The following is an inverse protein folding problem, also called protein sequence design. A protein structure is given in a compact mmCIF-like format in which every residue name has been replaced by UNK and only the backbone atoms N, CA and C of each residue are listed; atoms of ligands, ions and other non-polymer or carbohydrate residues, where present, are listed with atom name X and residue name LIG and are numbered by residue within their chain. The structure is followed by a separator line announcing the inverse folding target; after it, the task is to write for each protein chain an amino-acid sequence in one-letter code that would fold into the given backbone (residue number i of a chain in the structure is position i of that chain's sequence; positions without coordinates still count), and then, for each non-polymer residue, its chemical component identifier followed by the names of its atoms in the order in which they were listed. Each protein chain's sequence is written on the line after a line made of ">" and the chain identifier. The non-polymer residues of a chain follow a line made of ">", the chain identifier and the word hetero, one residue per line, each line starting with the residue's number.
data_IF_250347127740
#
_entry.id   IF_250347127740
#
_cell.length_a   1.000
_cell.length_b   1.000
_cell.length_c   1.000
_cell.angle_alpha   90.00
_cell.angle_beta   90.00
_cell.angle_gamma   90.00
#
_symmetry.space_group_name_H-M   'P 1'
#
loop_
_entity.id
_entity.type
_entity.pdbx_description
1 polymer ?
#
# COMPACT_ATOMS: atom_id res chain seq x y z
N UNK A 1 -7.61 21.52 22.70
CA UNK A 1 -6.89 20.98 22.38
C UNK A 1 -7.77 20.69 20.85
N UNK A 2 -9.60 20.56 20.83
CA UNK A 2 -10.16 20.75 19.87
C UNK A 2 -10.03 22.12 18.88
N UNK A 3 -9.87 23.02 19.74
CA UNK A 3 -9.96 24.01 18.65
C UNK A 3 -8.26 23.99 17.65
N UNK A 4 -7.16 23.67 18.03
CA UNK A 4 -6.10 23.58 16.94
C UNK A 4 -6.65 22.48 15.73
N UNK A 5 -7.51 21.29 16.20
CA UNK A 5 -7.41 20.14 14.81
C UNK A 5 -8.72 21.38 14.42
N UNK A 6 -9.83 21.73 14.69
CA UNK A 6 -10.35 22.57 14.43
C UNK A 6 -9.74 23.55 13.13
N UNK A 7 -8.95 24.38 13.41
CA UNK A 7 -8.57 25.25 12.45
C UNK A 7 -7.62 24.53 11.33
N UNK A 8 -6.86 23.45 11.69
CA UNK A 8 -5.74 22.92 11.00
C UNK A 8 -7.13 22.02 9.96
N UNK A 9 -8.52 21.92 9.95
CA UNK A 9 -9.19 21.41 9.75
C UNK A 9 -9.66 22.11 8.15
N UNK A 10 -10.07 23.77 8.66
CA UNK A 10 -10.45 24.16 8.27
C UNK A 10 -9.33 25.10 6.93
N UNK A 11 -7.86 25.27 7.58
CA UNK A 11 -7.28 25.81 6.76
C UNK A 11 -6.48 24.71 5.29
N UNK A 12 -7.13 23.26 5.57
CA UNK A 12 -6.97 22.56 4.50
C UNK A 12 -7.86 22.90 3.28
N UNK A 13 -9.69 23.05 3.94
CA UNK A 13 -10.33 23.19 3.42
C UNK A 13 -10.58 24.49 2.50
N UNK A 14 -9.33 25.15 2.54
CA UNK A 14 -9.18 26.43 2.25
C UNK A 14 -8.42 26.64 0.54
N UNK A 15 -7.27 25.60 0.63
CA UNK A 15 -6.21 25.44 0.08
C UNK A 15 -6.02 23.90 -0.77
N UNK A 16 -7.22 23.41 -1.02
CA UNK A 16 -7.30 22.05 -1.38
C UNK A 16 -8.58 22.06 -2.60
N UNK A 17 -7.48 22.58 -4.13
CA UNK A 17 -8.91 22.55 -5.58
C UNK A 17 -8.42 21.52 -5.62
N UNK A 18 -9.88 20.97 -5.41
CA UNK A 18 -10.05 19.30 -6.00
C UNK A 18 -10.86 19.17 -7.60
N UNK A 19 -10.57 19.05 -8.42
CA UNK A 19 -10.65 18.68 -9.94
C UNK A 19 -11.06 17.91 -9.71
N UNK A 20 -12.48 17.55 -9.35
CA UNK A 20 -13.46 16.04 -9.51
C UNK A 20 -14.11 16.51 -11.22
N UNK A 21 -12.97 15.47 -12.06
CA UNK A 21 -13.17 15.56 -12.94
C UNK A 21 -14.44 13.97 -13.45
N UNK A 22 -15.16 13.96 -12.88
CA UNK A 22 -16.30 12.90 -13.61
C UNK A 22 -16.10 12.88 -14.67
N UNK A 23 -15.06 12.04 -15.67
CA UNK A 23 -15.25 11.51 -16.88
C UNK A 23 -15.67 10.10 -16.83
N UNK A 24 -16.89 9.60 -17.31
CA UNK A 24 -17.30 8.46 -17.80
C UNK A 24 -16.53 7.99 -18.57
N UNK A 25 -15.35 7.45 -18.83
CA UNK A 25 -15.00 7.05 -19.89
C UNK A 25 -14.41 5.40 -19.28
N UNK A 26 -15.51 4.34 -20.22
CA UNK A 26 -14.98 2.57 -20.02
C UNK A 26 -13.56 2.52 -20.62
N UNK A 27 -12.53 2.18 -19.61
CA UNK A 27 -11.23 1.66 -19.47
C UNK A 27 -11.43 0.57 -19.40
N UNK A 28 -11.59 -0.77 -20.12
CA UNK A 28 -11.90 -2.05 -20.02
C UNK A 28 -11.84 -3.21 -18.81
N UNK A 29 -11.27 -1.91 -18.19
CA UNK A 29 -10.58 -3.27 -16.73
C UNK A 29 -11.57 -2.36 -15.27
N UNK A 30 -12.12 -1.46 -15.46
CA UNK A 30 -12.63 -0.79 -14.51
C UNK A 30 -14.01 -0.73 -13.96
N UNK A 31 -14.61 -1.49 -13.22
CA UNK A 31 -16.12 -0.67 -13.03
C UNK A 31 -16.78 0.16 -13.91
N UNK A 32 -17.91 -0.01 -14.52
CA UNK A 32 -18.56 1.09 -15.15
C UNK A 32 -19.17 1.98 -14.34
N UNK A 33 -19.31 1.96 -12.93
CA UNK A 33 -19.95 2.75 -11.81
C UNK A 33 -18.69 3.62 -11.31
N UNK A 34 -17.48 3.95 -12.01
CA UNK A 34 -16.05 3.86 -11.34
C UNK A 34 -15.84 5.67 -11.53
N UNK A 35 -15.75 6.71 -11.03
CA UNK A 35 -15.31 8.15 -11.03
C UNK A 35 -13.83 7.95 -10.98
N UNK A 36 -13.37 8.70 -11.82
CA UNK A 36 -11.97 9.56 -11.52
C UNK A 36 -11.21 10.66 -11.15
N UNK A 37 -11.05 11.23 -9.64
CA UNK A 37 -10.33 12.06 -8.85
C UNK A 37 -8.84 12.02 -8.93
N UNK A 38 -8.90 13.51 -9.09
CA UNK A 38 -7.40 14.13 -8.71
C UNK A 38 -7.33 15.04 -7.96
N UNK A 39 -6.47 14.58 -6.86
CA UNK A 39 -6.07 15.52 -5.25
C UNK A 39 -4.46 15.82 -5.74
N UNK A 40 -4.48 17.62 -5.80
CA UNK A 40 -3.54 18.40 -5.60
C UNK A 40 -2.78 18.13 -4.23
N UNK A 41 -2.12 18.00 -3.56
CA UNK A 41 -1.49 18.55 -2.71
C UNK A 41 -0.84 19.92 -2.46
N UNK A 42 -0.76 20.60 -1.31
CA UNK A 42 0.06 22.10 -1.34
C UNK A 42 1.55 21.53 -1.87
N UNK A 43 2.30 20.48 -1.78
CA UNK A 43 3.31 20.39 -1.58
C UNK A 43 4.10 20.02 -3.39
N UNK A 44 2.53 19.95 -4.43
CA UNK A 44 2.62 20.20 -6.18
C UNK A 44 2.83 18.54 -5.86
N UNK A 45 2.55 17.69 -5.18
CA UNK A 45 1.83 16.18 -6.14
C UNK A 45 -0.06 15.88 -6.45
N UNK A 46 -0.10 15.11 -6.93
CA UNK A 46 -1.33 14.82 -7.63
C UNK A 46 -1.30 13.40 -7.83
N UNK A 47 -2.69 13.07 -6.52
CA UNK A 47 -3.11 11.66 -6.24
C UNK A 47 -4.08 11.72 -7.80
N UNK A 48 -4.26 10.30 -8.28
CA UNK A 48 -4.75 9.52 -8.79
C UNK A 48 -5.71 8.90 -8.24
N UNK A 49 -6.84 8.99 -7.84
CA UNK A 49 -8.29 8.31 -6.95
C UNK A 49 -9.11 7.78 -7.95
N UNK A 50 -9.38 6.37 -7.95
CA UNK A 50 -10.38 5.70 -8.36
C UNK A 50 -11.53 5.64 -7.07
N UNK A 51 -12.47 6.02 -7.50
CA UNK A 51 -14.12 5.59 -6.65
C UNK A 51 -14.68 4.75 -7.33
N UNK A 52 -15.23 3.50 -6.87
CA UNK A 52 -16.22 2.59 -7.04
C UNK A 52 -17.36 2.32 -6.16
N UNK A 53 -18.66 2.10 -6.73
CA UNK A 53 -19.80 1.79 -5.95
C UNK A 53 -20.30 3.14 -6.01
N UNK A 54 -21.38 3.15 -4.70
CA UNK A 54 -22.11 4.19 -5.04
C UNK A 54 -21.70 5.52 -3.80
N UNK A 55 -22.30 6.36 -4.26
CA UNK A 55 -21.22 7.92 -3.17
C UNK A 55 -22.35 7.49 -2.03
N UNK A 56 -23.74 7.33 -1.75
CA UNK A 56 -23.93 7.09 -0.89
C UNK A 56 -23.19 5.73 0.09
N UNK A 57 -22.74 4.91 -0.47
CA UNK A 57 -22.15 3.72 0.46
C UNK A 57 -20.87 3.79 1.20
N UNK A 58 -21.33 2.82 1.89
CA UNK A 58 -20.19 2.68 3.21
C UNK A 58 -19.26 2.88 2.58
N UNK A 59 -17.87 3.92 3.18
CA UNK A 59 -16.65 4.28 2.82
C UNK A 59 -16.19 3.61 3.10
N UNK A 60 -15.05 2.84 2.08
CA UNK A 60 -13.72 2.32 2.48
C UNK A 60 -12.44 2.80 1.58
N UNK A 61 -11.52 3.00 2.55
CA UNK A 61 -10.13 3.32 1.83
C UNK A 61 -9.68 2.41 1.60
N UNK A 62 -8.67 2.10 0.50
CA UNK A 62 -7.99 0.94 -0.53
C UNK A 62 -6.59 1.13 -0.59
N UNK A 63 -5.33 0.61 0.84
CA UNK A 63 -4.29 1.38 0.45
C UNK A 63 -3.29 -0.21 -0.55
N UNK A 64 -3.23 0.32 -1.47
CA UNK A 64 -1.87 -0.90 -2.22
C UNK A 64 -0.62 -1.14 -1.51
N UNK A 65 -0.68 -2.22 -1.70
CA UNK A 65 1.29 -2.42 -1.52
C UNK A 65 2.11 -1.99 -2.35
N UNK A 66 3.42 -2.74 -2.41
CA UNK A 66 4.99 -2.59 -3.21
C UNK A 66 5.34 -1.85 -2.04
N UNK A 67 5.87 -0.78 -1.58
CA UNK A 67 5.85 0.46 -1.69
C UNK A 67 5.74 0.51 -3.36
N UNK A 68 4.94 1.30 -4.18
CA UNK A 68 5.12 2.45 -5.27
C UNK A 68 3.96 1.38 -6.15
N UNK A 69 3.73 0.15 -5.82
CA UNK A 69 2.73 -0.34 -7.04
C UNK A 69 1.96 0.46 -7.68
N UNK A 70 0.69 1.10 -6.96
CA UNK A 70 -0.63 1.62 -7.00
C UNK A 70 -1.66 0.59 -6.62
N UNK A 71 -2.59 1.00 -7.62
CA UNK A 71 -3.99 0.40 -7.11
C UNK A 71 -4.41 -0.29 -8.45
N UNK A 72 -5.12 -1.50 -8.91
CA UNK A 72 -5.19 -2.35 -9.85
C UNK A 72 -7.27 -2.72 -9.60
N UNK A 73 -7.73 -2.52 -11.06
CA UNK A 73 -9.13 -3.02 -11.04
C UNK A 73 -9.80 -4.16 -10.22
N UNK A 74 -8.91 -5.25 -9.83
CA UNK A 74 -9.08 -6.07 -9.17
C UNK A 74 -9.42 -6.23 -7.59
N UNK A 75 -9.12 -4.99 -7.44
CA UNK A 75 -8.86 -4.24 -5.68
C UNK A 75 -10.73 -3.75 -5.45
N UNK A 76 -11.30 -3.13 -6.47
CA UNK A 76 -12.35 -3.37 -6.50
C UNK A 76 -13.59 -4.18 -6.35
N UNK A 77 -13.14 -5.18 -6.93
CA UNK A 77 -14.23 -6.09 -7.01
C UNK A 77 -14.03 -7.16 -5.11
N UNK A 78 -13.58 -6.48 -4.49
CA UNK A 78 -13.88 -6.79 -3.04
C UNK A 78 -15.40 -6.35 -2.50
N UNK A 79 -15.35 -5.25 -3.31
CA UNK A 79 -16.43 -4.53 -2.91
C UNK A 79 -17.72 -4.94 -3.11
N UNK A 80 -18.93 -4.48 -2.50
CA UNK A 80 -20.61 -5.17 -2.87
C UNK A 80 -20.67 -3.55 -3.52
N UNK A 81 -21.05 -3.02 -4.95
CA UNK A 81 -20.97 -1.46 -5.46
C UNK A 81 -22.42 -1.31 -5.06
N UNK A 82 -23.54 -2.21 -4.57
CA UNK A 82 -24.70 -1.68 -3.95
C UNK A 82 -24.35 -1.30 -2.77
N UNK A 83 -23.46 -1.39 -1.93
CA UNK A 83 -23.07 -1.65 -0.36
C UNK A 83 -22.31 -0.52 -0.15
N UNK A 84 -21.14 -0.30 -0.99
CA UNK A 84 -19.88 0.32 -0.49
C UNK A 84 -19.54 1.59 -1.55
N UNK A 85 -18.78 2.36 -0.70
CA UNK A 85 -17.72 3.50 -1.65
C UNK A 85 -16.40 3.15 -1.45
N UNK A 86 -16.10 2.59 -2.38
CA UNK A 86 -14.60 2.01 -2.58
C UNK A 86 -13.81 3.44 -2.85
N UNK A 87 -12.69 3.63 -2.18
CA UNK A 87 -11.81 4.61 -2.52
C UNK A 87 -10.41 4.30 -3.13
N UNK A 88 -9.62 4.04 -3.94
CA UNK A 88 -8.87 3.54 -3.84
C UNK A 88 -7.62 4.73 -4.94
N UNK A 89 -6.75 5.63 -4.17
CA UNK A 89 -5.64 6.26 -4.24
C UNK A 89 -4.46 5.43 -4.51
N UNK A 90 -3.87 6.27 -6.21
CA UNK A 90 -2.38 5.81 -6.48
C UNK A 90 -1.77 6.48 -5.12
N UNK A 91 -0.79 6.11 -4.23
CA UNK A 91 0.14 6.65 -3.10
C UNK A 91 1.34 7.73 -4.13
N UNK A 92 1.72 8.32 -3.15
CA UNK A 92 2.79 9.29 -3.65
C UNK A 92 3.60 8.88 -4.94
N UNK A 93 3.63 9.60 -6.07
CA UNK A 93 4.53 8.99 -7.32
C UNK A 93 4.66 7.05 -7.61
N UNK A 94 2.98 6.63 -7.47
CA UNK A 94 3.03 5.30 -7.93
C UNK A 94 1.85 5.49 -8.85
N UNK A 95 1.53 4.59 -9.70
CA UNK A 95 0.59 4.14 -10.34
C UNK A 95 0.42 5.04 -11.32
N UNK A 96 -1.32 6.46 -10.87
CA UNK A 96 -1.14 7.11 -12.54
C UNK A 96 -0.61 8.49 -11.34
N UNK A 97 -0.40 8.46 -10.18
CA UNK A 97 0.08 9.53 -9.58
C UNK A 97 1.59 11.03 -9.66
N UNK A 98 0.81 11.65 -9.87
CA UNK A 98 2.45 12.61 -10.60
C UNK A 98 2.74 13.86 -9.36
N UNK A 99 4.20 14.07 -9.48
CA UNK A 99 5.33 13.33 -10.73
C UNK A 99 5.81 12.13 -10.50
N UNK A 100 5.20 10.76 -11.60
CA UNK A 100 5.62 9.69 -11.39
C UNK A 100 7.31 9.35 -10.97
N UNK A 101 7.63 8.07 -9.88
CA UNK A 101 8.14 7.86 -9.34
C UNK A 101 8.90 8.99 -8.89
N UNK A 102 8.97 10.28 -8.26
CA UNK A 102 9.49 10.79 -7.63
C UNK A 102 9.51 10.82 -6.49
N UNK A 103 11.07 11.13 -5.38
CA UNK A 103 11.27 10.81 -3.83
C UNK A 103 11.27 12.23 -3.06
N UNK A 104 10.90 12.80 -4.48
CA UNK A 104 10.65 14.14 -3.59
C UNK A 104 9.72 14.58 -2.46
N UNK A 105 10.07 14.80 -1.44
CA UNK A 105 8.61 14.98 -0.01
C UNK A 105 8.07 13.61 -0.05
N UNK A 106 8.43 12.52 -1.12
CA UNK A 106 7.74 11.21 -0.47
C UNK A 106 7.97 10.72 0.65
N UNK A 107 7.61 10.93 1.88
CA UNK A 107 7.12 10.00 3.64
C UNK A 107 6.06 9.98 3.56
N UNK A 108 6.47 8.65 4.58
CA UNK A 108 5.17 8.20 5.43
C UNK A 108 4.50 9.15 6.18
N UNK A 109 5.07 10.47 6.54
CA UNK A 109 4.00 11.41 7.15
C UNK A 109 3.13 12.16 6.26
N UNK A 110 4.05 12.42 5.14
CA UNK A 110 3.51 13.18 3.99
C UNK A 110 2.28 12.05 3.22
N UNK A 111 2.37 10.68 2.82
CA UNK A 111 1.55 9.74 2.76
C UNK A 111 -0.15 9.74 3.51
N UNK A 112 0.61 9.44 4.65
CA UNK A 112 -0.25 9.98 5.91
C UNK A 112 -1.31 11.40 5.61
N UNK A 113 -0.56 12.53 6.03
CA UNK A 113 -1.68 13.50 5.11
C UNK A 113 -2.21 13.72 3.86
N UNK A 114 -1.84 13.07 2.89
CA UNK A 114 -2.64 13.05 1.66
C UNK A 114 -3.58 12.15 2.08
N UNK A 115 -3.69 11.32 2.62
CA UNK A 115 -4.64 10.37 3.16
C UNK A 115 -5.58 11.08 3.66
N UNK A 116 -5.69 11.88 4.98
CA UNK A 116 -6.67 12.40 5.39
C UNK A 116 -7.10 13.70 4.92
N UNK A 117 -6.28 14.41 3.74
CA UNK A 117 -6.55 15.58 2.70
C UNK A 117 -7.61 15.31 1.86
N UNK A 118 -7.42 13.52 1.53
CA UNK A 118 -8.70 12.71 0.40
C UNK A 118 -9.99 12.73 1.55
N UNK A 119 -9.23 12.55 2.48
CA UNK A 119 -10.94 12.27 3.28
C UNK A 119 -12.04 12.87 3.13
N UNK A 120 -11.27 14.38 3.95
CA UNK A 120 -12.04 15.52 4.14
C UNK A 120 -12.72 16.35 3.00
N UNK A 121 -11.30 16.02 1.66
CA UNK A 121 -11.96 16.85 0.48
C UNK A 121 -13.38 16.17 0.09
N UNK A 122 -13.57 14.07 0.47
CA UNK A 122 -14.28 13.95 0.10
C UNK A 122 -15.83 13.56 0.93
N UNK A 123 -16.09 14.66 2.04
CA UNK A 123 -16.83 14.79 2.69
C UNK A 123 -16.84 13.59 3.65
N UNK A 124 -15.61 12.58 3.85
CA UNK A 124 -15.61 10.96 4.52
C UNK A 124 -16.35 11.92 5.93
N UNK A 125 -16.58 11.46 7.14
CA UNK A 125 -15.95 11.49 8.36
C UNK A 125 -15.47 10.95 8.59
N UNK A 126 -15.75 9.19 8.57
CA UNK A 126 -15.14 8.17 8.55
C UNK A 126 -14.98 6.98 7.70
N UNK A 127 -14.05 6.31 7.37
CA UNK A 127 -14.09 4.95 6.57
C UNK A 127 -13.40 3.78 7.05
N UNK A 128 -13.96 2.66 6.95
CA UNK A 128 -13.16 1.22 6.77
C UNK A 128 -11.40 1.55 5.73
N UNK A 129 -10.94 0.60 6.25
CA UNK A 129 -9.58 1.23 5.86
C UNK A 129 -9.21 -0.39 5.58
N UNK A 130 -8.75 -0.93 4.59
CA UNK A 130 -8.55 -2.50 3.61
C UNK A 130 -6.77 -2.18 3.04
N UNK A 131 -6.11 -2.56 3.86
CA UNK A 131 -4.59 -2.70 3.32
C UNK A 131 -3.65 -4.14 3.38
N UNK A 132 -3.19 -3.99 2.28
CA UNK A 132 -2.21 -5.20 2.14
C UNK A 132 -1.09 -5.31 1.95
N UNK A 133 0.10 -5.86 2.76
CA UNK A 133 1.61 -5.93 2.56
C UNK A 133 1.76 -4.48 3.07
N UNK A 134 2.59 -3.92 2.29
CA UNK A 134 3.18 -2.60 2.79
C UNK A 134 2.16 -1.44 3.08
N UNK A 135 0.61 -2.12 2.33
CA UNK A 135 -0.43 -0.93 2.78
C UNK A 135 -1.37 -1.41 3.85
N UNK A 136 -0.78 -2.49 4.72
CA UNK A 136 -1.32 -3.00 5.98
C UNK A 136 -0.42 -1.69 6.74
N UNK A 137 0.64 -1.88 6.92
CA UNK A 137 1.58 -1.05 7.24
C UNK A 137 1.22 0.18 7.84
N UNK A 138 0.46 1.08 6.45
CA UNK A 138 0.35 2.33 6.02
C UNK A 138 -0.88 2.40 7.05
N UNK A 139 -1.95 1.23 6.78
CA UNK A 139 -2.97 1.58 7.58
C UNK A 139 -3.52 1.59 8.67
N UNK A 140 -2.44 0.79 9.68
CA UNK A 140 -2.04 0.78 11.14
C UNK A 140 -1.35 2.55 11.32
N UNK A 141 -0.67 2.71 10.87
CA UNK A 141 -0.15 4.21 10.53
C UNK A 141 -0.97 4.73 10.50
N UNK A 142 -1.94 5.16 10.06
CA UNK A 142 -3.00 5.95 9.47
C UNK A 142 -4.07 5.86 10.54
N UNK A 143 -4.43 4.82 10.84
CA UNK A 143 -5.72 4.24 11.97
C UNK A 143 -4.71 5.04 13.48
N UNK A 144 -4.04 4.50 13.77
CA UNK A 144 -2.92 5.31 14.86
C UNK A 144 -2.94 7.10 14.67
N UNK A 145 -2.62 7.30 13.86
CA UNK A 145 -2.62 9.31 13.84
C UNK A 145 -4.09 10.01 13.60
N UNK A 146 -5.03 8.85 12.77
CA UNK A 146 -6.28 9.80 12.61
C UNK A 146 -7.38 8.81 13.32
N UNK A 147 -7.50 7.90 14.77
CA UNK A 147 -8.32 7.06 15.00
C UNK A 147 -9.70 7.54 14.74
N UNK A 148 -10.25 8.60 15.01
CA UNK A 148 -11.52 8.92 14.65
C UNK A 148 -11.93 8.63 13.37
N UNK A 149 -10.88 8.68 12.85
CA UNK A 149 -10.88 8.79 10.58
C UNK A 149 -11.62 7.45 10.46
N UNK A 150 -11.23 6.36 11.18
CA UNK A 150 -11.44 4.66 10.86
C UNK A 150 -12.54 4.11 11.81
N UNK A 151 -13.35 3.21 11.02
CA UNK A 151 -14.22 2.57 11.91
C UNK A 151 -13.91 1.22 11.91
N UNK A 152 -13.33 0.80 11.16
CA UNK A 152 -12.66 -0.91 10.83
C UNK A 152 -11.13 -1.09 10.22
N UNK A 153 -10.42 -1.75 10.44
CA UNK A 153 -9.48 -2.04 9.97
C UNK A 153 -9.53 -3.72 9.49
N UNK A 154 -9.26 -4.02 7.78
CA UNK A 154 -8.88 -5.27 7.38
C UNK A 154 -7.94 -4.68 6.62
N UNK A 155 -6.91 -5.75 7.33
CA UNK A 155 -5.65 -5.93 7.39
C UNK A 155 -5.26 -7.23 6.61
N UNK A 156 -4.19 -7.16 5.56
CA UNK A 156 -3.65 -8.69 4.51
C UNK A 156 -2.54 -8.93 4.51
N UNK A 157 -1.85 -9.91 4.80
CA UNK A 157 -0.06 -10.13 4.37
C UNK A 157 0.21 -9.06 5.68
N UNK A 158 0.12 -8.62 6.87
CA UNK A 158 0.72 -8.13 7.52
C UNK A 158 2.16 -7.88 6.82
N UNK A 159 2.91 -6.45 6.24
CA UNK A 159 4.29 -6.34 6.92
C UNK A 159 4.61 -5.15 7.60
N UNK A 160 5.61 -5.98 8.86
CA UNK A 160 5.58 -4.90 9.82
C UNK A 160 7.06 -3.92 9.72
N UNK A 161 7.98 -3.63 8.25
CA UNK A 161 8.87 -2.81 8.16
C UNK A 161 10.27 -3.48 8.62
N UNK A 162 9.69 -4.38 9.78
CA UNK A 162 11.19 -4.82 10.60
C UNK A 162 12.33 -4.94 9.99
N UNK A 163 13.87 -4.98 10.24
CA UNK A 163 15.07 -4.86 9.89
C UNK A 163 14.88 -6.92 9.21
N UNK A 164 14.04 -7.38 10.15
CA UNK A 164 13.72 -9.09 9.69
C UNK A 164 13.12 -9.01 8.28
N UNK A 165 12.40 -8.42 8.55
CA UNK A 165 11.05 -8.02 7.69
C UNK A 165 12.22 -7.94 6.08
N UNK A 166 12.59 -7.03 5.85
CA UNK A 166 13.42 -6.58 5.10
C UNK A 166 14.42 -7.19 4.30
N UNK A 167 15.59 -7.83 5.41
CA UNK A 167 15.95 -8.79 4.97
C UNK A 167 16.04 -10.42 4.65
N UNK A 168 14.87 -10.72 5.01
CA UNK A 168 14.22 -11.66 4.40
C UNK A 168 13.83 -12.04 3.01
N UNK A 169 13.50 -10.38 2.36
CA UNK A 169 13.22 -9.91 1.06
C UNK A 169 14.44 -10.24 0.22
N UNK A 170 16.14 -9.39 0.75
CA UNK A 170 17.04 -9.69 0.25
C UNK A 170 18.32 -10.82 0.72
N UNK A 171 17.23 -11.78 1.35
CA UNK A 171 18.55 -12.98 0.90
C UNK A 171 18.68 -13.67 0.22
N UNK A 172 20.04 -14.68 0.42
CA UNK A 172 19.84 -15.29 -1.18
C UNK A 172 18.46 -16.34 -1.70
N UNK A 173 18.10 -16.78 -0.78
CA UNK A 173 16.61 -17.15 -1.14
C UNK A 173 15.27 -16.05 -1.58
N UNK A 174 15.27 -14.88 -1.49
CA UNK A 174 14.79 -13.76 -2.28
C UNK A 174 15.45 -13.44 -3.03
N UNK A 175 15.33 -11.66 -3.29
CA UNK A 175 15.54 -10.96 -4.49
C UNK A 175 17.01 -11.02 -4.36
N UNK A 176 17.79 -11.53 -3.21
CA UNK A 176 19.16 -11.41 -3.51
C UNK A 176 20.57 -11.53 -4.06
N UNK A 177 19.96 -13.21 -4.68
CA UNK A 177 20.48 -13.76 -5.66
C UNK A 177 20.61 -12.85 -6.79
N UNK A 178 19.68 -12.68 -7.76
CA UNK A 178 19.47 -11.73 -8.97
C UNK A 178 19.95 -10.53 -9.25
N UNK A 179 19.49 -9.41 -7.92
CA UNK A 179 20.08 -8.35 -7.89
C UNK A 179 21.89 -8.43 -7.54
N UNK A 180 22.52 -9.40 -6.86
CA UNK A 180 24.13 -9.66 -7.22
C UNK A 180 24.35 -9.99 -8.87
N UNK A 181 23.78 -10.76 -9.33
CA UNK A 181 24.14 -11.12 -10.70
C UNK A 181 23.47 -10.05 -11.63
N UNK A 182 23.08 -9.05 -11.22
CA UNK A 182 22.56 -8.02 -11.91
C UNK A 182 23.35 -6.26 -11.86
N UNK A 183 24.40 -6.93 -10.90
CA UNK A 183 25.13 -5.62 -10.34
C UNK A 183 26.79 -5.73 -10.60
N UNK A 184 26.95 -6.01 -11.87
CA UNK A 184 28.38 -6.48 -12.52
C UNK A 184 29.58 -6.82 -11.45
N UNK A 185 29.69 -7.90 -10.83
CA UNK A 185 30.78 -7.97 -10.25
C UNK A 185 31.01 -7.07 -8.93
N UNK A 186 30.42 -6.26 -9.16
CA UNK A 186 30.17 -4.99 -7.95
C UNK A 186 29.98 -6.03 -6.44
N UNK A 187 29.01 -6.77 -6.92
CA UNK A 187 28.45 -7.57 -5.49
C UNK A 187 29.30 -8.71 -4.44
N UNK A 188 30.56 -8.82 -4.87
CA UNK A 188 31.33 -9.67 -4.39
C UNK A 188 32.11 -9.18 -2.53
N UNK A 189 31.58 -7.53 -2.30
CA UNK A 189 31.95 -7.29 -1.08
C UNK A 189 30.41 -6.90 -0.93
N UNK A 190 29.47 -7.44 -0.83
CA UNK A 190 28.19 -6.92 0.07
C UNK A 190 27.80 -8.19 0.42
N UNK A 191 28.04 -9.36 1.08
CA UNK A 191 27.27 -10.57 1.87
C UNK A 191 25.83 -9.96 2.54
N UNK A 192 25.70 -9.32 2.78
CA UNK A 192 24.85 -8.77 3.68
C UNK A 192 23.48 -8.32 2.90
N UNK A 193 22.11 -8.81 3.38
CA UNK A 193 21.17 -8.38 2.83
C UNK A 193 20.77 -6.80 2.86
N UNK A 194 21.37 -5.89 3.90
CA UNK A 194 20.98 -4.67 3.24
C UNK A 194 22.18 -4.06 2.94
N UNK A 195 23.70 -4.64 2.34
CA UNK A 195 24.62 -4.10 1.50
C UNK A 195 23.60 -4.12 0.18
N UNK A 196 23.28 -5.09 0.00
CA UNK A 196 22.50 -5.29 -1.23
C UNK A 196 20.96 -4.60 -1.80
N UNK A 197 20.62 -4.60 -0.89
CA UNK A 197 19.24 -3.25 -0.93
C UNK A 197 19.76 -2.10 -0.69
N UNK A 198 21.02 -1.36 -0.78
CA UNK A 198 21.71 0.21 -0.26
C UNK A 198 22.40 0.02 -2.44
N UNK A 199 22.87 -0.92 -2.51
CA UNK A 199 23.93 -1.02 -3.91
C UNK A 199 23.06 -0.73 -4.65
N UNK A 200 21.28 -1.79 -4.75
CA UNK A 200 20.15 -1.54 -5.58
C UNK A 200 19.05 -0.38 -5.63
N UNK A 201 19.22 0.18 -4.00
CA UNK A 201 18.87 1.77 -3.97
C UNK A 201 19.29 2.71 -4.54
N UNK A 202 20.85 2.52 -4.58
CA UNK A 202 21.95 3.89 -5.06
C UNK A 202 21.80 3.49 -6.65
N UNK A 203 21.73 2.58 -7.47
CA UNK A 203 22.00 1.97 -8.87
C UNK A 203 20.45 2.26 -9.26
N UNK A 204 19.37 2.40 -8.69
CA UNK A 204 17.72 3.15 -9.03
C UNK A 204 17.85 4.35 -9.04
N UNK A 205 18.48 5.40 -8.33
CA UNK A 205 18.49 6.73 -8.22
C UNK A 205 19.32 7.07 -9.32
N UNK A 206 20.60 6.77 -9.01
CA UNK A 206 21.90 7.65 -9.54
C UNK A 206 22.78 7.13 -11.05
N UNK A 207 22.18 5.59 -10.76
CA UNK A 207 22.14 4.31 -11.92
C UNK A 207 22.05 5.32 -13.19
N UNK A 208 22.60 4.79 -14.63
CA UNK A 208 22.82 4.83 -15.91
C UNK A 208 21.07 4.13 -16.23
N UNK A 209 20.43 4.45 -17.19
CA UNK A 209 19.07 3.55 -17.60
C UNK A 209 19.50 2.34 -17.87
N UNK A 210 20.31 1.85 -18.33
CA UNK A 210 20.36 0.24 -18.27
C UNK A 210 20.87 -0.03 -17.09
N UNK A 211 21.62 0.57 -16.41
CA UNK A 211 21.66 0.07 -14.71
C UNK A 211 20.39 -0.41 -14.21
N UNK A 212 19.48 0.80 -14.22
CA UNK A 212 18.27 0.75 -13.63
C UNK A 212 17.16 -0.34 -13.92
N UNK A 213 16.86 -0.33 -15.37
CA UNK A 213 16.32 -1.11 -15.91
C UNK A 213 16.56 -2.76 -15.64
N UNK A 214 18.06 -3.07 -15.35
CA UNK A 214 18.58 -4.74 -14.73
C UNK A 214 18.29 -5.11 -13.64
N UNK A 215 18.61 -3.69 -12.83
CA UNK A 215 17.83 -4.00 -11.64
C UNK A 215 16.42 -4.07 -11.02
N UNK A 216 16.06 -2.90 -11.67
CA UNK A 216 14.18 -3.40 -11.77
C UNK A 216 13.79 -4.39 -12.20
N UNK A 217 14.18 -5.11 -13.62
CA UNK A 217 13.87 -6.80 -13.76
C UNK A 217 14.20 -7.32 -13.17
N UNK A 218 15.63 -7.57 -12.23
CA UNK A 218 16.30 -8.85 -11.32
C UNK A 218 15.55 -8.91 -10.28
N UNK A 219 14.79 -7.55 -9.75
CA UNK A 219 13.87 -7.29 -8.49
C UNK A 219 12.63 -7.87 -9.10
N UNK A 220 11.84 -7.40 -9.87
CA UNK A 220 10.53 -8.29 -10.69
C UNK A 220 10.46 -9.60 -10.70
N UNK A 221 11.51 -10.28 -11.55
CA UNK A 221 11.69 -11.53 -11.15
C UNK A 221 11.86 -12.43 -9.61
N UNK A 222 12.57 -11.70 -8.78
CA UNK A 222 12.34 -12.00 -7.37
C UNK A 222 11.27 -12.23 -6.97
N UNK A 223 10.42 -10.76 -7.16
CA UNK A 223 9.39 -10.60 -6.74
C UNK A 223 8.34 -12.20 -7.09
N UNK A 224 8.32 -11.71 -8.21
CA UNK A 224 7.52 -13.08 -9.15
C UNK A 224 8.04 -14.19 -8.66
N UNK A 225 8.60 -14.94 -8.45
CA UNK A 225 9.09 -16.22 -7.75
C UNK A 225 8.28 -16.20 -6.21
N UNK A 226 8.55 -15.13 -5.35
CA UNK A 226 8.44 -15.34 -3.93
C UNK A 226 6.33 -15.34 -4.14
N UNK A 227 6.31 -14.08 -5.68
CA UNK A 227 4.43 -14.77 -5.34
C UNK A 227 3.89 -16.21 -5.94
N UNK A 228 5.06 -17.22 -6.90
CA UNK A 228 4.42 -17.88 -7.27
C UNK A 228 3.98 -17.45 -8.77
N UNK A 229 4.38 -16.89 -9.21
CA UNK A 229 4.32 -15.80 -10.44
C UNK A 229 4.73 -16.77 -11.57
N UNK A 230 4.89 -17.20 -12.56
CA UNK A 230 5.28 -17.54 -14.02
C UNK A 230 5.78 -16.32 -14.46
N UNK A 231 6.98 -16.67 -14.98
CA UNK A 231 7.46 -15.64 -15.98
C UNK A 231 6.82 -15.46 -16.86
N UNK A 232 6.61 -13.69 -17.71
CA UNK A 232 5.55 -13.18 -18.82
C UNK A 232 6.96 -13.26 -20.02
N UNK A 233 6.28 -13.45 -20.67
CA UNK A 233 7.46 -14.14 -22.69
C UNK A 233 7.07 -12.31 -23.05
N UNK A 234 5.83 -11.76 -22.64
CA UNK A 234 5.35 -10.90 -23.16
C UNK A 234 6.80 -9.32 -23.44
N UNK A 235 7.26 -9.04 -24.48
CA UNK A 235 8.32 -8.21 -24.44
C UNK A 235 7.49 -6.60 -23.62
N UNK A 236 7.98 -5.88 -22.98
CA UNK A 236 7.56 -4.29 -22.41
C UNK A 236 7.98 -4.12 -23.40
N UNK A 237 6.86 -2.53 -23.10
CA UNK A 237 7.04 -1.47 -23.86
C UNK A 237 7.95 -0.76 -23.22
N UNK A 238 8.66 0.30 -23.81
CA UNK A 238 9.76 1.27 -22.88
C UNK A 238 8.76 2.39 -22.26
N UNK A 239 7.38 2.60 -21.99
CA UNK A 239 6.67 2.96 -21.24
C UNK A 239 6.41 1.86 -19.90
N UNK A 240 6.40 0.86 -20.18
CA UNK A 240 6.07 -0.18 -18.86
C UNK A 240 7.52 -0.67 -18.68
N UNK A 241 8.49 -0.56 -19.19
CA UNK A 241 9.91 -0.70 -18.76
C UNK A 241 10.21 0.38 -17.70
N UNK A 242 9.63 1.51 -17.71
CA UNK A 242 10.14 3.13 -17.12
C UNK A 242 9.30 3.23 -15.99
N UNK A 243 7.49 2.67 -16.01
CA UNK A 243 7.22 2.09 -14.82
C UNK A 243 7.63 1.26 -13.99
N UNK A 244 8.58 0.36 -14.10
CA UNK A 244 8.81 -0.35 -13.65
C UNK A 244 10.22 -0.11 -12.99
N UNK A 245 11.19 0.51 -13.63
CA UNK A 245 12.25 1.72 -12.41
C UNK A 245 11.24 2.59 -11.83
N UNK A 246 10.29 3.38 -11.64
CA UNK A 246 9.93 3.82 -10.97
C UNK A 246 9.52 3.06 -9.96
N UNK A 247 8.72 2.09 -9.92
CA UNK A 247 8.16 1.41 -9.23
C UNK A 247 9.10 0.82 -8.08
N UNK A 248 9.75 0.36 -8.49
CA UNK A 248 11.16 0.02 -7.54
C UNK A 248 12.08 0.75 -7.18
N UNK A 249 12.28 1.96 -7.49
CA UNK A 249 12.84 3.25 -7.06
C UNK A 249 12.21 3.25 -5.95
N UNK A 250 10.95 3.79 -5.69
CA UNK A 250 10.00 3.39 -4.73
C UNK A 250 10.24 2.81 -3.51
N UNK A 251 9.90 1.93 -4.11
CA UNK A 251 10.07 0.12 -3.01
C UNK A 251 11.70 0.13 -2.37
N UNK A 252 12.13 0.91 -2.88
CA UNK A 252 13.96 0.70 -2.48
C UNK A 252 13.78 1.78 -1.53
N UNK A 253 13.24 3.11 -1.84
CA UNK A 253 13.44 4.13 -1.00
C UNK A 253 12.90 4.37 0.32
N UNK A 254 11.64 3.79 0.19
CA UNK A 254 10.40 3.31 1.25
C UNK A 254 11.29 1.74 2.05
N UNK A 255 11.54 0.86 1.49
CA UNK A 255 12.63 0.03 2.22
C UNK A 255 14.22 0.22 3.03
N UNK A 256 14.67 0.68 2.46
CA UNK A 256 16.20 1.08 2.71
C UNK A 256 15.93 2.08 3.93
N UNK A 257 15.11 3.18 3.98
CA UNK A 257 14.55 3.38 5.39
C UNK A 257 13.60 3.70 6.13
N UNK A 258 13.63 1.83 5.96
CA UNK A 258 12.32 1.32 6.68
C UNK A 258 11.20 1.90 6.95
N UNK A 259 10.74 2.86 5.90
CA UNK A 259 9.65 3.73 5.61
C UNK A 259 9.72 5.11 7.05
N UNK A 260 10.52 4.86 7.67
CA UNK A 260 10.42 5.65 9.20
C UNK A 260 9.01 5.18 10.10
N UNK A 261 8.81 3.62 9.54
CA UNK A 261 8.17 3.30 11.18
C UNK A 261 8.98 2.48 11.44
N UNK A 262 9.06 1.05 10.56
CA UNK A 262 9.74 0.17 12.24
C UNK A 262 8.79 -0.94 12.40
N UNK A 263 8.82 -2.15 12.98
CA UNK A 263 8.54 -3.42 14.09
C UNK A 263 7.74 -2.87 15.04
N UNK A 264 8.64 -1.74 15.60
CA UNK A 264 8.39 -1.59 17.45
C UNK A 264 7.09 -0.83 17.10
N UNK A 265 7.42 0.27 16.25
CA UNK A 265 6.50 1.68 16.57
C UNK A 265 4.61 0.83 16.11
N UNK A 266 5.07 0.24 15.22
CA UNK A 266 3.94 -0.47 14.31
C UNK A 266 3.12 -1.70 15.68
N UNK A 267 4.03 -1.74 16.15
CA UNK A 267 3.37 -3.02 17.34
C UNK A 267 2.99 -1.81 18.52
N UNK A 268 3.16 -0.55 18.65
CA UNK A 268 2.98 0.38 19.25
C UNK A 268 1.61 0.67 19.21
N UNK A 269 1.63 1.24 17.59
CA UNK A 269 0.12 1.75 16.82
C UNK A 269 -0.67 0.69 17.38
N UNK A 270 -0.41 -0.64 16.96
CA UNK A 270 -1.73 -2.16 16.62
C UNK A 270 -1.95 -2.16 18.16
N UNK A 271 -1.80 -1.62 19.08
CA UNK A 271 -1.52 -1.70 20.80
C UNK A 271 -2.70 -0.38 21.24
N UNK A 272 -1.85 0.97 20.55
CA UNK A 272 -3.07 1.99 20.72
C UNK A 272 -4.27 1.11 20.19
N UNK A 273 -4.62 1.31 18.65
CA UNK A 273 -5.76 0.85 18.41
C UNK A 273 -6.40 -0.14 19.03
N UNK A 274 -5.55 -1.31 19.23
CA UNK A 274 -6.33 -2.33 20.30
C UNK A 274 -7.37 -1.81 21.65
N UNK A 275 -6.22 -1.58 22.03
CA UNK A 275 -6.97 -0.32 23.17
C UNK A 275 -8.12 0.81 23.06
N UNK A 276 -8.20 0.94 21.49
CA UNK A 276 -9.85 1.55 21.62
C UNK A 276 -10.89 0.84 21.15
N UNK A 277 -10.47 -0.30 20.81
CA UNK A 277 -11.42 -1.11 20.73
C UNK A 277 -12.14 -1.23 19.06
N UNK A 278 -10.97 -0.51 18.53
CA UNK A 278 -11.39 -0.86 16.67
C UNK A 278 -11.33 -1.70 16.07
N UNK A 279 -12.35 -2.79 15.47
CA UNK A 279 -12.86 -3.70 15.02
C UNK A 279 -11.30 -4.08 13.85
N UNK A 280 -10.77 -5.35 14.12
CA UNK A 280 -9.54 -5.51 13.20
C UNK A 280 -9.68 -6.75 12.48
N UNK A 281 -9.56 -7.19 11.65
CA UNK A 281 -9.57 -8.70 10.88
C UNK A 281 -8.38 -8.23 10.15
N UNK A 282 -7.60 -9.21 10.77
CA UNK A 282 -6.35 -10.08 10.06
C UNK A 282 -6.32 -11.22 9.42
N UNK A 283 -6.09 -11.08 7.70
CA UNK A 283 -6.20 -11.92 6.82
C UNK A 283 -4.45 -12.53 6.42
N UNK A 284 -4.52 -13.68 6.35
CA UNK A 284 -2.63 -14.22 6.19
C UNK A 284 -3.11 -15.40 5.39
N UNK A 285 -2.20 -15.68 4.43
CA UNK A 285 -2.12 -16.52 3.38
C UNK A 285 -1.21 -17.82 4.03
N UNK A 286 -1.73 -19.07 4.26
CA UNK A 286 -0.69 -19.81 5.13
C UNK A 286 0.10 -20.10 4.08
N UNK A 287 1.13 -19.95 3.01
CA UNK A 287 2.05 -20.19 1.62
C UNK A 287 2.58 -19.21 1.89
N UNK A 288 2.12 -17.55 2.33
CA UNK A 288 3.14 -16.27 1.69
C UNK A 288 4.36 -16.48 2.20
N UNK A 289 5.07 -16.38 1.17
CA UNK A 289 6.70 -16.48 1.41
C UNK A 289 7.03 -15.42 1.11
N UNK A 290 6.51 -13.84 1.02
CA UNK A 290 6.63 -12.86 0.98
C UNK A 290 6.39 -11.42 2.46
N UNK A 291 5.41 -12.17 2.93
CA UNK A 291 5.02 -11.77 4.25
C UNK A 291 5.21 -12.82 5.57
N UNK A 292 5.70 -12.91 6.04
CA UNK A 292 6.11 -13.76 7.58
C UNK A 292 4.44 -14.08 8.17
N UNK A 293 4.42 -15.32 8.28
CA UNK A 293 3.26 -15.13 9.26
C UNK A 293 3.39 -14.99 10.50
N UNK A 294 4.16 -14.88 11.28
CA UNK A 294 4.71 -14.24 12.74
C UNK A 294 4.40 -12.85 12.71
N UNK A 295 4.32 -12.17 11.71
CA UNK A 295 3.65 -10.99 11.51
C UNK A 295 2.18 -10.75 12.05
N UNK A 296 1.53 -11.38 11.88
CA UNK A 296 -0.03 -12.13 12.01
C UNK A 296 -0.35 -12.14 13.37
N UNK A 297 0.62 -13.05 13.89
CA UNK A 297 0.64 -13.60 14.91
C UNK A 297 1.06 -12.41 16.16
N UNK A 298 1.98 -11.29 15.68
CA UNK A 298 2.79 -10.32 16.45
C UNK A 298 1.57 -9.30 16.99
N UNK A 299 0.49 -8.75 15.41
CA UNK A 299 -0.34 -8.30 15.35
C UNK A 299 -1.75 -8.52 16.37
N UNK A 300 -2.06 -10.13 16.38
CA UNK A 300 -2.99 -10.41 16.95
C UNK A 300 -3.12 -10.48 18.71
N UNK A 301 -1.57 -10.42 18.75
CA UNK A 301 -1.11 -10.74 20.28
C UNK A 301 -1.44 -8.48 20.84
N UNK A 302 -1.00 -7.81 19.59
CA UNK A 302 -0.68 -6.35 19.98
C UNK A 302 -2.36 -6.04 19.94
N UNK A 303 -3.15 -6.90 19.33
CA UNK A 303 -4.76 -6.35 19.00
C UNK A 303 -5.18 -7.51 19.97
N UNK A 304 -5.92 -7.54 20.98
CA UNK A 304 -6.41 -9.19 21.53
C UNK A 304 -8.10 -9.64 20.91
N UNK A 305 -8.62 -8.68 20.31
CA UNK A 305 -9.96 -8.26 20.15
C UNK A 305 -10.21 -8.71 18.65
N UNK A 306 -8.64 -8.87 17.96
CA UNK A 306 -8.48 -8.82 16.41
C UNK A 306 -9.22 -10.03 16.14
N UNK A 307 -9.82 -10.25 14.75
CA UNK A 307 -9.92 -11.68 14.31
C UNK A 307 -9.02 -12.20 13.33
N UNK A 308 -7.93 -13.21 13.40
CA UNK A 308 -7.12 -13.41 13.50
C UNK A 308 -7.83 -14.90 11.55
N UNK A 309 -7.46 -14.63 10.54
CA UNK A 309 -8.02 -15.56 9.66
C UNK A 309 -6.61 -16.16 8.99
N UNK A 310 -6.83 -17.37 8.72
CA UNK A 310 -5.40 -18.05 8.04
C UNK A 310 -6.34 -18.37 6.71
N UNK A 311 -5.91 -18.00 5.54
CA UNK A 311 -6.46 -18.57 4.16
C UNK A 311 -5.38 -19.05 3.36
N UNK A 312 -6.34 -20.27 2.85
CA UNK A 312 -6.05 -20.56 2.23
C UNK A 312 -4.53 -20.47 0.61
N UNK A 313 -3.38 -20.53 0.23
CA UNK A 313 -2.58 -19.99 -0.61
C UNK A 313 -1.70 -18.83 -0.11
N UNK A 314 -1.10 -18.35 -1.19
CA UNK A 314 0.26 -17.43 -0.29
C UNK A 314 -0.61 -16.05 -0.46
N UNK A 315 0.58 -14.90 -0.89
CA UNK A 315 0.36 -13.43 -0.61
C UNK A 315 -0.58 -12.83 -1.38
N UNK A 316 -0.40 -13.27 -2.63
CA UNK A 316 -1.90 -12.48 -3.83
C UNK A 316 -3.22 -12.64 -2.75
N UNK A 317 -3.60 -11.57 -3.10
CA UNK A 317 -5.13 -11.07 -2.99
C UNK A 317 -6.28 -11.59 -4.36
N UNK A 318 -5.93 -12.64 -4.31
CA UNK A 318 -6.69 -13.75 -5.63
C UNK A 318 -7.27 -14.89 -4.90
N UNK A 319 -8.19 -15.72 -5.68
CA UNK A 319 -9.26 -16.47 -5.29
C UNK A 319 -9.52 -16.62 -3.76
N UNK A 320 -9.52 -17.18 -2.86
CA UNK A 320 -9.94 -17.48 -1.50
C UNK A 320 -9.52 -16.45 -0.52
N UNK A 321 -8.20 -15.57 -0.97
CA UNK A 321 -7.96 -13.99 -0.40
C UNK A 321 -8.64 -13.32 -0.96
N UNK A 322 -9.12 -13.35 -1.92
CA UNK A 322 -10.03 -12.16 -2.39
C UNK A 322 -11.48 -12.10 -1.81
N UNK A 323 -12.36 -13.69 -1.25
CA UNK A 323 -13.01 -14.03 -1.09
C UNK A 323 -13.29 -13.78 0.25
N UNK A 324 -11.98 -13.87 1.09
CA UNK A 324 -11.75 -13.54 2.61
C UNK A 324 -11.91 -12.03 2.83
N UNK A 325 -10.84 -11.35 1.47
CA UNK A 325 -11.24 -10.22 2.01
C UNK A 325 -12.69 -9.76 1.60
N UNK A 326 -13.61 -9.51 0.64
CA UNK A 326 -14.83 -9.29 0.41
C UNK A 326 -15.75 -9.94 2.30
N UNK A 327 -15.79 -10.72 2.28
CA UNK A 327 -16.16 -11.56 3.64
C UNK A 327 -16.13 -10.60 4.58
N UNK A 328 -15.00 -9.83 4.85
CA UNK A 328 -14.07 -9.68 6.29
C UNK A 328 -14.65 -7.74 6.25
N UNK A 329 -14.02 -6.97 5.31
CA UNK A 329 -15.36 -6.03 4.55
C UNK A 329 -16.74 -6.19 5.26
N UNK A 330 -17.30 -7.06 4.90
CA UNK A 330 -19.25 -7.23 4.83
C UNK A 330 -19.68 -6.97 6.35
N UNK A 331 -18.26 -7.98 6.77
CA UNK A 331 -18.79 -8.61 8.57
C UNK A 331 -18.10 -7.41 9.01
N UNK A 332 -17.38 -6.29 8.88
CA UNK A 332 -17.47 -4.92 9.13
C UNK A 332 -18.00 -3.89 9.09
N UNK A 333 -19.37 -3.91 8.52
CA UNK A 333 -20.40 -3.21 7.70
C UNK A 333 -20.61 -2.45 9.07
N UNK A 334 -20.94 -1.11 9.30
CA UNK A 334 -21.33 -0.55 10.38
C UNK A 334 -22.81 -0.84 10.42
N UNK A 335 -23.44 -1.27 11.74
CA UNK A 335 -24.70 -0.82 11.94
C UNK A 335 -25.25 0.46 12.10
N UNK A 336 -25.11 1.12 10.67
CA UNK A 336 -26.00 2.89 10.93
C UNK A 336 -27.14 2.95 11.54
N UNK A 337 -27.49 3.11 12.92
CA UNK A 337 -28.51 3.25 13.69
C UNK A 337 -29.12 3.74 12.99
N UNK A 338 -30.50 3.06 12.46
CA UNK A 338 -32.09 3.69 11.75
C UNK A 338 -32.14 4.23 13.32
#
# INVERSE_FOLDING_TARGET
>A
MHCVVQRLTQAFAEHSRIVIKATSMPTSDWPTTSARINLRTPDGHCLHVRQCGRDSGEPWLVLHGGPGSGCAPSMAAWFDPLLHRAVLPDQRGAGRSRPAGTLRRNTVTALLADLEQLRVALGIERWGVVGGSWGAALALAYADRFPDAVSALVLRGAFLTGFDDVQALFNARGAGRDLLQSIDGRGEGFPAARGRLYVATDMLQLGTTVQKLNIARAWQRAEHRLLGLQPQARRQTWQQRMALVRKYRLQAHYLYRRAGLGKSALLRAAARIGARGLPVTLLHGREDNVCRPRNALLLSAAIPHARLVWVPGGHLAVGEMAKALGAAIRASAWSVGV
#
